data_IF_133502487281
#
_entry.id   IF_133502487281
#
_cell.length_a   1.000
_cell.length_b   1.000
_cell.length_c   1.000
_cell.angle_alpha   90.00
_cell.angle_beta   90.00
_cell.angle_gamma   90.00
#
_symmetry.space_group_name_H-M   'P 1'
#
loop_
_entity.id
_entity.type
_entity.pdbx_description
1 polymer ?
#
# COMPACT_ATOMS: atom_id res chain seq x y z
N UNK A 1 -8.98 10.64 1.34
CA UNK A 1 -7.90 10.76 0.96
C UNK A 1 -8.00 12.34 1.62
N UNK A 2 -8.96 13.14 1.27
CA UNK A 2 -9.00 13.98 2.13
C UNK A 2 -8.49 13.89 3.99
N UNK A 3 -9.14 13.46 4.90
CA UNK A 3 -9.30 12.78 5.98
C UNK A 3 -7.57 13.03 6.09
N UNK A 4 -6.57 12.38 5.15
CA UNK A 4 -5.16 11.96 5.67
C UNK A 4 -4.34 13.07 4.75
N UNK A 5 -4.71 14.56 4.28
CA UNK A 5 -4.21 15.35 3.65
C UNK A 5 -2.85 15.87 4.60
N UNK A 6 -2.93 15.88 6.06
CA UNK A 6 -1.67 16.22 6.69
C UNK A 6 -0.69 14.94 6.38
N UNK A 7 -1.25 14.08 6.97
CA UNK A 7 -0.10 12.45 7.17
C UNK A 7 0.50 12.73 5.65
N UNK A 8 -0.07 12.66 4.62
CA UNK A 8 0.25 12.65 2.79
C UNK A 8 1.42 13.85 3.14
N UNK A 9 1.10 14.96 3.35
CA UNK A 9 2.15 15.94 3.62
C UNK A 9 3.83 16.01 4.39
N UNK A 10 2.85 15.59 5.97
CA UNK A 10 4.22 15.23 6.83
C UNK A 10 5.06 14.09 6.62
N UNK A 11 4.40 13.34 6.27
CA UNK A 11 4.87 11.94 6.36
C UNK A 11 5.01 11.45 5.03
N UNK A 12 4.75 11.29 3.61
CA UNK A 12 4.59 10.95 2.43
C UNK A 12 5.73 12.20 1.88
N UNK A 13 5.58 13.60 2.43
CA UNK A 13 6.29 14.50 1.92
C UNK A 13 5.50 15.19 0.50
N UNK A 14 4.49 15.14 0.79
CA UNK A 14 3.36 15.88 -0.60
C UNK A 14 3.21 17.12 -0.60
N UNK A 15 2.89 17.56 -1.50
CA UNK A 15 2.48 19.44 -1.32
C UNK A 15 1.29 19.50 -1.32
N UNK A 16 0.70 20.44 -0.30
CA UNK A 16 -0.49 20.71 -0.41
C UNK A 16 -1.38 20.27 -1.62
N UNK A 17 -0.86 20.20 -2.37
CA UNK A 17 -1.92 20.39 -3.61
C UNK A 17 -1.80 18.73 -4.39
N UNK A 18 -1.04 17.89 -4.19
CA UNK A 18 -0.73 16.83 -4.68
C UNK A 18 -1.51 16.22 -3.45
N UNK A 19 -1.51 16.46 -2.04
CA UNK A 19 -2.40 15.73 -1.15
C UNK A 19 -3.69 16.11 -0.98
N UNK A 20 -4.35 16.94 -1.65
CA UNK A 20 -5.75 17.17 -1.68
C UNK A 20 -6.28 16.48 -2.80
N UNK A 21 -5.17 16.52 -4.16
CA UNK A 21 -5.82 15.54 -5.10
C UNK A 21 -5.12 14.50 -5.80
N UNK A 22 -4.93 13.39 -4.80
CA UNK A 22 -3.45 12.46 -4.75
C UNK A 22 -3.70 11.41 -5.71
N UNK A 23 -5.42 11.25 -5.91
CA UNK A 23 -5.32 10.34 -7.06
C UNK A 23 -5.26 10.74 -8.48
N UNK A 24 -5.58 12.34 -8.61
CA UNK A 24 -5.48 12.93 -9.98
C UNK A 24 -3.95 12.96 -9.97
N UNK A 25 -2.90 13.62 -9.27
CA UNK A 25 -1.80 13.49 -8.99
C UNK A 25 -1.09 12.52 -9.43
N UNK A 26 -1.78 11.45 -9.03
CA UNK A 26 -1.06 9.93 -9.48
C UNK A 26 -1.14 9.54 -10.90
N UNK A 27 -2.18 9.76 -11.29
CA UNK A 27 -2.89 9.24 -12.46
C UNK A 27 -2.29 9.93 -13.44
N UNK A 28 -1.86 11.39 -13.42
CA UNK A 28 -1.26 12.15 -14.21
C UNK A 28 0.62 12.05 -14.60
N UNK A 29 0.96 11.67 -13.01
CA UNK A 29 1.98 11.37 -13.17
C UNK A 29 2.13 9.87 -14.21
N UNK A 30 1.25 9.18 -14.27
CA UNK A 30 1.46 7.80 -15.00
C UNK A 30 1.33 7.61 -16.36
N UNK A 31 0.38 8.31 -16.40
CA UNK A 31 -0.30 9.06 -17.79
C UNK A 31 0.94 9.62 -18.40
N UNK A 32 1.50 10.42 -17.94
CA UNK A 32 2.32 11.67 -19.18
C UNK A 32 3.94 10.95 -19.11
N UNK A 33 4.11 9.46 -18.24
CA UNK A 33 5.55 8.27 -18.56
C UNK A 33 6.00 8.64 -20.11
N UNK A 34 7.09 8.41 -20.66
CA UNK A 34 7.24 8.15 -21.61
C UNK A 34 6.95 6.56 -22.41
N UNK A 35 7.24 6.56 -23.44
CA UNK A 35 6.92 4.99 -23.75
C UNK A 35 7.65 4.25 -22.96
N UNK A 36 8.75 4.35 -22.88
CA UNK A 36 9.64 3.45 -22.44
C UNK A 36 9.41 3.40 -21.39
N UNK A 37 9.53 4.24 -20.26
CA UNK A 37 8.74 3.73 -19.12
C UNK A 37 7.59 2.83 -18.48
N UNK A 38 6.76 3.35 -19.92
CA UNK A 38 5.29 2.89 -19.76
C UNK A 38 5.46 0.99 -20.04
N UNK A 39 6.47 0.81 -20.94
CA UNK A 39 7.09 -0.53 -21.28
C UNK A 39 7.75 -1.17 -19.99
N UNK A 40 8.67 -0.61 -20.11
CA UNK A 40 9.14 -0.69 -18.26
C UNK A 40 8.40 -1.19 -17.45
N UNK A 41 6.81 -0.54 -17.13
CA UNK A 41 5.81 -1.11 -16.03
C UNK A 41 4.96 -2.34 -16.69
N UNK A 42 4.98 -2.46 -18.02
CA UNK A 42 4.10 -3.51 -18.41
C UNK A 42 5.05 -4.85 -18.22
N UNK A 43 6.25 -4.22 -18.62
CA UNK A 43 7.09 -5.73 -18.50
C UNK A 43 7.64 -6.06 -17.00
N UNK A 44 7.49 -5.27 -15.95
CA UNK A 44 7.51 -5.32 -14.54
C UNK A 44 6.77 -6.64 -13.98
N UNK A 45 6.22 -7.35 -14.38
CA UNK A 45 5.78 -8.72 -13.93
C UNK A 45 5.07 -9.50 -15.51
N UNK A 46 4.85 -10.81 -15.23
CA UNK A 46 4.35 -11.71 -16.39
C UNK A 46 2.75 -11.71 -16.03
N UNK A 47 2.65 -11.16 -15.11
CA UNK A 47 0.91 -10.73 -15.05
C UNK A 47 0.45 -9.30 -15.79
N UNK A 48 -0.55 -9.64 -16.59
CA UNK A 48 -0.87 -7.97 -17.32
C UNK A 48 -1.43 -7.12 -16.42
N UNK A 49 -1.52 -6.15 -16.74
CA UNK A 49 -1.93 -4.78 -16.16
C UNK A 49 -3.37 -5.02 -16.08
N UNK A 50 -4.27 -5.32 -17.28
CA UNK A 50 -5.49 -5.48 -16.90
C UNK A 50 -6.23 -6.75 -15.99
N UNK A 51 -5.66 -7.37 -15.72
CA UNK A 51 -5.43 -8.87 -14.88
C UNK A 51 -5.09 -7.52 -13.37
N UNK A 52 -4.02 -7.60 -13.60
CA UNK A 52 -4.05 -6.45 -11.87
C UNK A 52 -5.24 -6.03 -11.72
N UNK A 53 -5.36 -4.69 -12.19
CA UNK A 53 -6.49 -3.63 -12.34
C UNK A 53 -8.20 -4.63 -11.71
N UNK A 54 -8.85 -5.84 -12.80
CA UNK A 54 -9.59 -6.77 -12.37
C UNK A 54 -9.63 -7.43 -10.85
N UNK A 55 -7.82 -7.74 -10.51
CA UNK A 55 -8.03 -8.41 -9.23
C UNK A 55 -8.31 -7.14 -8.29
N UNK A 56 -8.20 -6.51 -8.36
CA UNK A 56 -7.97 -5.07 -7.20
C UNK A 56 -9.57 -4.81 -7.44
N UNK A 57 -10.26 -4.84 -8.44
CA UNK A 57 -11.78 -4.42 -8.49
C UNK A 57 -12.28 -5.42 -7.44
N UNK A 58 -11.93 -6.43 -7.90
CA UNK A 58 -12.55 -7.98 -6.86
C UNK A 58 -11.96 -7.96 -5.63
N UNK A 59 -11.02 -7.04 -5.46
CA UNK A 59 -10.58 -6.82 -4.24
C UNK A 59 -11.54 -5.82 -3.40
N UNK A 60 -11.49 -4.78 -3.68
CA UNK A 60 -12.78 -3.50 -3.68
C UNK A 60 -14.00 -4.02 -2.68
N UNK A 61 -14.72 -4.76 -4.53
CA UNK A 61 -15.87 -5.41 -4.09
C UNK A 61 -15.95 -6.33 -3.42
N UNK A 62 -15.33 -7.30 -2.74
CA UNK A 62 -15.22 -7.86 -1.14
C UNK A 62 -14.82 -7.37 0.13
N UNK A 63 -14.14 -5.72 -0.21
CA UNK A 63 -14.47 -5.05 1.26
C UNK A 63 -15.57 -4.15 1.15
N UNK A 64 -16.57 -3.86 0.39
CA UNK A 64 -17.19 -3.68 0.38
C UNK A 64 -18.28 -4.54 0.56
N UNK A 65 -18.37 -5.35 0.90
CA UNK A 65 -19.06 -6.81 0.79
C UNK A 65 -19.16 -7.01 2.21
N UNK A 66 -17.54 -6.87 2.94
CA UNK A 66 -17.66 -7.90 3.76
C UNK A 66 -17.63 -6.47 5.27
N UNK A 67 -17.53 -5.18 4.58
CA UNK A 67 -17.90 -4.25 5.52
C UNK A 67 -19.19 -3.72 5.40
N UNK A 68 -20.26 -4.94 5.21
CA UNK A 68 -21.98 -4.72 5.08
C UNK A 68 -22.12 -5.97 6.85
N UNK A 69 -21.11 -6.96 6.96
CA UNK A 69 -21.31 -7.47 7.72
C UNK A 69 -20.91 -7.34 8.99
N UNK A 70 -22.00 -6.95 9.73
CA UNK A 70 -21.82 -6.70 11.30
C UNK A 70 -20.98 -7.51 12.30
N UNK A 71 -20.98 -7.16 13.41
CA UNK A 71 -20.82 -7.97 14.57
C UNK A 71 -20.78 -9.64 14.39
N UNK A 72 -19.54 -10.42 13.10
CA UNK A 72 -18.95 -11.21 12.97
C UNK A 72 -17.60 -11.04 12.76
N UNK A 73 -17.15 -11.59 14.03
CA UNK A 73 -15.39 -11.59 14.27
C UNK A 73 -14.67 -12.49 12.95
N UNK A 74 -15.40 -13.48 12.61
CA UNK A 74 -14.57 -14.61 11.72
C UNK A 74 -14.35 -13.70 10.41
N UNK A 75 -15.30 -12.84 9.87
CA UNK A 75 -15.09 -11.78 8.64
C UNK A 75 -14.67 -10.76 8.53
N UNK A 76 -14.74 -9.96 9.98
CA UNK A 76 -13.74 -9.09 10.35
C UNK A 76 -12.28 -9.48 9.94
N UNK A 77 -11.61 -10.54 10.65
CA UNK A 77 -10.25 -11.07 10.61
C UNK A 77 -10.15 -11.49 9.21
N UNK A 78 -11.29 -11.71 8.46
CA UNK A 78 -10.63 -12.41 7.28
C UNK A 78 -10.37 -11.36 6.12
N UNK A 79 -11.78 -10.27 6.32
CA UNK A 79 -11.08 -8.97 5.46
C UNK A 79 -9.81 -8.24 5.92
N UNK A 80 -9.55 -8.29 7.03
CA UNK A 80 -8.41 -7.50 7.47
C UNK A 80 -7.10 -8.06 6.94
N UNK A 81 -6.79 -10.10 7.07
CA UNK A 81 -5.84 -10.58 6.23
C UNK A 81 -5.84 -10.03 5.00
N UNK A 82 -7.36 -10.49 3.85
CA UNK A 82 -7.16 -10.31 2.51
C UNK A 82 -6.60 -8.27 2.57
N UNK A 83 -7.51 -7.95 3.21
CA UNK A 83 -6.52 -6.38 3.14
C UNK A 83 -5.08 -6.10 3.36
N UNK A 84 -4.79 -6.48 4.30
CA UNK A 84 -3.38 -6.73 4.44
C UNK A 84 -2.33 -6.94 3.86
N UNK A 85 -2.60 -8.28 2.99
CA UNK A 85 -1.91 -9.18 2.08
C UNK A 85 -1.99 -8.41 0.81
N UNK A 86 -3.05 -7.72 0.39
CA UNK A 86 -2.76 -6.82 -0.72
C UNK A 86 -2.23 -5.92 -0.93
N UNK A 87 -2.36 -5.27 0.30
CA UNK A 87 -2.08 -3.45 0.36
C UNK A 87 -0.26 -3.93 0.66
N UNK A 88 -0.04 -5.08 1.31
CA UNK A 88 1.90 -4.76 2.21
C UNK A 88 2.33 -5.94 1.15
N UNK A 89 1.53 -6.88 0.89
CA UNK A 89 2.76 -7.99 0.03
C UNK A 89 2.22 -7.95 -1.06
N UNK A 90 1.18 -8.10 -1.89
CA UNK A 90 1.07 -8.33 -3.15
C UNK A 90 1.42 -6.69 -4.20
N UNK A 91 1.15 -5.49 -3.89
CA UNK A 91 1.62 -4.22 -4.18
C UNK A 91 2.41 -3.73 -4.15
N UNK A 92 3.60 -4.16 -3.33
CA UNK A 92 4.50 -3.74 -3.25
C UNK A 92 5.60 -4.59 -4.39
N UNK A 93 5.14 -5.45 -4.50
CA UNK A 93 6.17 -6.30 -5.50
C UNK A 93 5.23 -6.26 -7.36
N UNK A 94 3.92 -5.83 -7.20
CA UNK A 94 3.23 -6.20 -8.80
C UNK A 94 3.00 -4.24 -9.17
N UNK A 95 2.75 -3.44 -8.02
CA UNK A 95 2.84 -1.98 -8.61
C UNK A 95 3.99 -0.70 -7.82
N UNK A 96 4.55 -1.16 -6.42
CA UNK A 96 5.10 0.46 -6.22
C UNK A 96 6.62 -0.12 -6.33
N UNK A 97 7.33 -1.29 -6.53
CA UNK A 97 8.70 -0.94 -6.94
C UNK A 97 8.98 -0.63 -8.16
N UNK A 98 8.37 -0.88 -9.30
CA UNK A 98 8.24 -0.31 -10.38
C UNK A 98 8.32 1.18 -10.47
N UNK A 99 7.11 1.62 -9.84
CA UNK A 99 6.89 3.08 -9.85
C UNK A 99 7.41 3.52 -9.10
N UNK A 100 8.23 3.11 -8.10
CA UNK A 100 9.23 4.01 -7.35
C UNK A 100 10.37 3.97 -8.26
N UNK A 101 10.58 3.32 -8.97
CA UNK A 101 11.88 3.29 -10.27
C UNK A 101 11.71 4.44 -11.21
N UNK A 102 10.92 4.42 -12.07
CA UNK A 102 10.10 4.82 -13.46
C UNK A 102 9.90 5.74 -12.73
N UNK A 103 9.33 6.72 -12.08
CA UNK A 103 8.05 7.53 -11.79
C UNK A 103 8.97 9.16 -11.42
N UNK A 104 9.40 10.08 -12.01
CA UNK A 104 9.83 11.16 -11.87
C UNK A 104 10.14 11.52 -10.50
N UNK A 105 11.10 11.95 -10.06
CA UNK A 105 11.61 12.85 -8.77
C UNK A 105 11.14 13.54 -7.95
N UNK A 106 10.35 13.50 -7.49
CA UNK A 106 9.34 14.68 -6.55
C UNK A 106 7.73 14.64 -6.83
N UNK A 107 7.44 13.36 -7.75
CA UNK A 107 6.12 12.55 -8.29
C UNK A 107 5.52 12.24 -6.95
N UNK A 108 3.67 12.81 -7.34
CA UNK A 108 3.22 11.84 -5.78
C UNK A 108 3.28 10.16 -5.73
N UNK A 109 3.33 9.60 -7.35
CA UNK A 109 3.07 8.18 -7.76
C UNK A 109 4.75 7.71 -7.17
N UNK A 110 5.68 8.51 -7.11
CA UNK A 110 7.43 7.91 -6.51
C UNK A 110 7.01 7.88 -4.95
N UNK A 111 7.22 9.30 -4.86
CA UNK A 111 6.62 9.40 -2.90
C UNK A 111 5.82 8.47 -2.52
N UNK A 112 4.93 8.20 -2.98
CA UNK A 112 3.72 7.23 -2.17
C UNK A 112 4.35 5.83 -2.37
N UNK A 113 5.18 5.54 -3.93
CA UNK A 113 5.36 3.69 -4.16
C UNK A 113 6.76 3.92 -2.94
N UNK A 114 7.87 4.92 -3.01
CA UNK A 114 8.35 4.74 -1.87
C UNK A 114 8.28 5.21 -0.25
N UNK A 115 7.49 5.84 0.02
CA UNK A 115 6.56 5.39 1.36
C UNK A 115 5.92 4.30 1.76
N UNK A 116 5.13 3.81 1.17
CA UNK A 116 4.61 1.92 1.47
C UNK A 116 6.18 0.53 0.96
N UNK A 117 7.28 0.87 0.45
CA UNK A 117 8.24 0.23 0.08
C UNK A 117 9.35 0.49 1.29
N UNK A 118 9.19 1.61 2.30
CA UNK A 118 10.13 2.28 3.08
C UNK A 118 10.07 1.59 4.97
N UNK A 119 11.17 1.85 5.67
CA UNK A 119 10.29 1.39 6.94
C UNK A 119 9.48 3.06 7.25
N UNK A 120 8.51 2.55 8.49
CA UNK A 120 8.33 1.33 8.76
C UNK A 120 6.89 0.42 8.18
N UNK A 121 6.67 0.54 6.85
CA UNK A 121 5.87 0.10 6.12
C UNK A 121 6.35 -1.53 5.86
N UNK A 122 7.93 -1.52 5.22
CA UNK A 122 8.20 -2.40 4.54
C UNK A 122 8.62 -2.89 5.72
N UNK A 123 8.93 -3.27 7.10
CA UNK A 123 9.10 -3.83 8.06
C UNK A 123 7.88 -4.67 8.79
N UNK A 124 6.74 -3.85 8.54
CA UNK A 124 5.28 -4.63 8.80
C UNK A 124 5.33 -5.81 7.70
N UNK A 125 5.17 -4.82 6.00
CA UNK A 125 4.99 -6.22 5.31
C UNK A 125 5.76 -7.61 5.75
N UNK A 126 6.98 -7.66 5.80
CA UNK A 126 7.96 -8.82 6.20
C UNK A 126 7.07 -9.51 7.24
N UNK A 127 6.54 -8.92 8.50
CA UNK A 127 6.63 -9.68 9.22
C UNK A 127 4.61 -9.84 9.08
N UNK A 128 4.06 -9.69 8.18
CA UNK A 128 2.84 -10.35 7.79
C UNK A 128 3.35 -11.38 7.02
N UNK A 129 4.03 -11.39 5.45
CA UNK A 129 4.68 -12.15 4.85
C UNK A 129 5.19 -13.56 5.43
N UNK A 130 5.52 -13.51 6.83
CA UNK A 130 6.84 -14.29 7.32
C UNK A 130 5.44 -14.82 8.96
N UNK A 131 4.33 -14.36 8.97
CA UNK A 131 3.45 -15.00 9.96
C UNK A 131 4.06 -14.47 11.42
N UNK A 132 5.05 -13.29 11.62
CA UNK A 132 5.41 -12.80 12.61
C UNK A 132 4.33 -11.54 13.13
N UNK A 133 3.30 -11.54 13.59
CA UNK A 133 2.04 -10.90 14.06
C UNK A 133 0.98 -11.76 14.38
N UNK A 134 0.20 -10.41 15.64
CA UNK A 134 -0.57 -10.60 16.32
C UNK A 134 -2.03 -9.62 16.14
N UNK A 135 -3.07 -9.47 16.35
CA UNK A 135 -4.02 -8.64 17.43
C UNK A 135 -3.28 -8.21 18.69
N UNK A 136 -3.43 -7.01 18.96
CA UNK A 136 -3.32 -6.76 20.54
C UNK A 136 -4.62 -7.31 21.07
N UNK A 137 -4.94 -7.28 22.59
CA UNK A 137 -6.21 -7.98 23.19
C UNK A 137 -7.51 -7.13 22.84
N UNK A 138 -7.16 -5.80 22.76
CA UNK A 138 -8.48 -5.51 22.19
C UNK A 138 -8.77 -5.06 21.03
N UNK A 139 -7.83 -5.62 19.89
CA UNK A 139 -7.94 -5.55 18.18
C UNK A 139 -7.83 -3.94 17.61
N UNK A 140 -7.33 -3.37 18.78
CA UNK A 140 -6.73 -1.55 18.36
C UNK A 140 -5.43 -1.53 17.33
N UNK A 141 -5.26 -2.21 17.51
CA UNK A 141 -3.44 -2.69 16.98
C UNK A 141 -3.00 -3.88 16.25
N UNK A 142 -2.21 -4.11 15.50
CA UNK A 142 -1.21 -4.94 15.00
C UNK A 142 0.13 -5.21 15.96
N UNK A 143 0.27 -5.90 16.70
CA UNK A 143 1.94 -6.19 17.19
C UNK A 143 2.76 -7.14 16.16
N UNK A 144 3.93 -6.56 15.92
CA UNK A 144 4.95 -7.43 15.17
C UNK A 144 5.82 -7.46 15.32
N UNK A 145 6.22 -8.63 14.67
CA UNK A 145 7.91 -8.72 14.82
C UNK A 145 9.19 -8.39 14.09
N UNK A 146 9.73 -7.65 13.99
CA UNK A 146 10.82 -7.65 12.40
C UNK A 146 11.60 -6.83 13.08
N UNK A 147 12.29 -6.79 11.97
CA UNK A 147 14.29 -6.23 12.42
C UNK A 147 14.11 -5.00 12.47
N UNK A 148 15.43 -4.39 13.13
CA UNK A 148 15.39 -2.31 13.43
C UNK A 148 16.15 -2.36 11.71
N UNK A 149 16.82 -2.97 11.79
CA UNK A 149 18.01 -2.63 10.46
C UNK A 149 18.13 -3.61 9.52
N UNK A 150 18.97 -3.80 8.62
CA UNK A 150 19.07 -4.68 7.28
C UNK A 150 19.95 -5.99 7.33
N UNK A 151 20.34 -6.22 9.06
CA UNK A 151 21.01 -7.34 8.97
C UNK A 151 20.36 -8.11 9.02
N UNK A 152 20.60 -9.40 8.61
CA UNK A 152 19.76 -10.59 8.94
C UNK A 152 19.50 -11.25 10.08
N UNK A 153 21.00 -11.23 10.75
CA UNK A 153 21.22 -11.95 11.89
C UNK A 153 20.57 -10.93 13.14
N UNK A 154 20.24 -9.98 13.33
CA UNK A 154 19.24 -9.01 14.15
C UNK A 154 18.17 -9.57 14.96
N UNK A 155 18.26 -9.69 15.63
CA UNK A 155 16.96 -10.32 16.42
C UNK A 155 15.97 -9.16 16.41
N UNK A 156 14.59 -10.20 16.45
CA UNK A 156 13.08 -9.96 16.23
C UNK A 156 12.88 -8.81 17.39
N UNK A 157 12.08 -7.14 16.66
CA UNK A 157 11.90 -6.52 18.09
C UNK A 157 10.74 -6.31 17.93
N UNK A 158 9.53 -6.15 19.01
CA UNK A 158 8.06 -5.78 18.68
C UNK A 158 8.06 -4.62 18.64
N UNK A 159 7.18 -4.43 17.43
CA UNK A 159 6.67 -2.97 17.30
C UNK A 159 5.16 -3.61 17.06
N UNK A 160 4.36 -1.93 17.03
CA UNK A 160 2.89 -1.94 17.18
C UNK A 160 2.73 -0.90 15.90
N UNK A 161 1.50 -1.41 15.12
CA UNK A 161 0.99 -0.40 14.50
C UNK A 161 -0.87 -0.30 14.85
N UNK A 162 -0.57 1.06 15.22
CA UNK A 162 -2.19 1.70 15.42
C UNK A 162 -3.14 0.84 14.38
N UNK A 163 -4.50 1.06 14.72
CA UNK A 163 -5.33 0.90 13.54
C UNK A 163 -5.73 2.34 12.67
N UNK A 164 -5.12 3.46 13.39
CA UNK A 164 -5.57 5.10 12.33
C UNK A 164 -4.20 4.53 11.63
N UNK A 165 -2.82 3.98 11.91
CA UNK A 165 -1.43 4.18 10.90
C UNK A 165 -1.81 3.09 10.17
N UNK A 166 -2.34 2.30 10.28
CA UNK A 166 -2.95 1.16 9.37
C UNK A 166 -3.78 1.30 8.31
N UNK A 167 -4.79 2.21 8.61
CA UNK A 167 -5.70 2.55 7.92
C UNK A 167 -5.01 3.60 6.80
N UNK A 168 -4.21 4.41 7.29
CA UNK A 168 -3.73 5.89 6.47
C UNK A 168 -3.22 4.76 5.36
N UNK A 169 -1.65 3.87 5.64
CA UNK A 169 -1.14 2.77 4.72
C UNK A 169 -1.96 2.66 4.05
N UNK A 170 -2.59 1.40 4.24
CA UNK A 170 -3.76 0.49 3.16
C UNK A 170 -4.69 1.56 2.50
N UNK A 171 -4.91 2.87 2.90
CA UNK A 171 -5.93 4.00 1.80
C UNK A 171 -4.93 4.10 0.78
N UNK A 172 -3.96 4.92 1.31
CA UNK A 172 -2.69 5.22 0.65
C UNK A 172 -2.37 4.16 -0.63
N UNK A 173 -2.05 2.63 -0.46
CA UNK A 173 -1.80 1.31 -1.00
C UNK A 173 -2.74 1.46 -2.21
N UNK A 174 -4.16 1.46 -1.79
CA UNK A 174 -5.56 1.20 -2.91
C UNK A 174 -5.61 2.18 -3.54
N UNK A 175 -5.37 4.00 -2.97
CA UNK A 175 -4.80 4.85 -4.44
C UNK A 175 -4.03 4.87 -5.04
N UNK A 176 -2.95 4.95 -4.68
CA UNK A 176 -1.72 4.28 -5.81
C UNK A 176 -1.88 3.38 -6.73
N UNK A 177 -2.36 1.89 -6.39
CA UNK A 177 -2.95 1.06 -7.07
C UNK A 177 -3.93 1.38 -8.12
N UNK A 178 -4.87 1.92 -7.83
CA UNK A 178 -5.84 2.04 -8.56
C UNK A 178 -5.51 3.10 -9.64
N UNK A 179 -4.90 4.05 -8.95
CA UNK A 179 -4.65 5.35 -10.12
C UNK A 179 -3.62 5.34 -11.00
N UNK A 180 -3.10 4.17 -10.40
CA UNK A 180 -1.96 3.79 -11.33
C UNK A 180 -2.41 3.07 -12.53
N UNK A 181 -2.89 1.89 -11.92
CA UNK A 181 -3.14 1.04 -13.21
C UNK A 181 -4.63 1.09 -14.13
N UNK A 182 -5.52 2.20 -13.48
CA UNK A 182 -6.55 2.63 -14.00
C UNK A 182 -5.94 4.14 -15.06
N UNK A 183 -4.88 4.24 -15.98
CA UNK A 183 -4.49 5.25 -16.37
C UNK A 183 -2.83 4.91 -16.86
N UNK A 184 -2.60 3.30 -16.92
CA UNK A 184 -1.17 2.89 -17.21
C UNK A 184 -1.63 2.32 -19.10
#
# INVERSE_FOLDING_TARGET
MKTFSARLTSEVKLTPEMAEKLATSIAADVRFLSPEHKVEIRAASPVPLQDRLAELQAFQGWMDQAHTVRNNPSVTRAQVLSQNYICFVYLPEACFRVLSKVCPSGSAAKKCAQFLSNNPVRAFRNAVAHSNWTYRADFGAIIYWARKGSDPDEALQKFEVEQNDLSFWQAVSRCVAYAAYSNL
#
